data_IF_961767979055
#
_entry.id   IF_961767979055
#
_cell.length_a   1.000
_cell.length_b   1.000
_cell.length_c   1.000
_cell.angle_alpha   90.00
_cell.angle_beta   90.00
_cell.angle_gamma   90.00
#
_symmetry.space_group_name_H-M   'P 1'
#
loop_
_entity.id
_entity.type
_entity.pdbx_description
1 polymer ?
#
# COMPACT_ATOMS: atom_id res chain seq x y z
N UNK A 1 -0.28 -8.42 7.56
CA UNK A 1 -1.43 -8.79 6.24
C UNK A 1 -0.34 -9.39 5.50
N UNK A 2 -0.85 -10.43 4.22
CA UNK A 2 -0.41 -11.24 3.54
C UNK A 2 -0.04 -10.07 2.95
N UNK A 3 1.63 -10.32 2.00
CA UNK A 3 2.01 -9.38 0.56
C UNK A 3 0.82 -9.23 -0.31
N UNK A 4 0.50 -10.58 -0.63
CA UNK A 4 -0.57 -10.71 -1.67
C UNK A 4 -1.57 -9.53 -1.35
N UNK A 5 -2.33 -9.22 -0.65
CA UNK A 5 -3.00 -8.19 -0.08
C UNK A 5 -2.52 -6.76 -0.87
N UNK A 6 -1.12 -6.51 -0.49
CA UNK A 6 -1.11 -5.27 -1.51
C UNK A 6 -0.77 -5.57 -3.00
N UNK A 7 -0.40 -6.61 -3.43
CA UNK A 7 -0.74 -6.60 -4.82
C UNK A 7 -1.85 -7.03 -4.98
N UNK A 8 -2.82 -7.00 -4.93
CA UNK A 8 -4.21 -7.68 -5.05
C UNK A 8 -4.97 -5.89 -5.20
N UNK A 9 -4.59 -5.01 -4.16
CA UNK A 9 -5.13 -3.95 -4.03
C UNK A 9 -4.39 -2.95 -5.46
N UNK A 10 -3.44 -3.01 -6.04
CA UNK A 10 -2.87 -2.18 -7.09
C UNK A 10 -3.29 -2.67 -7.79
N UNK A 11 -3.30 -4.63 -8.33
CA UNK A 11 -3.53 -4.96 -9.95
C UNK A 11 -5.21 -4.88 -9.71
N UNK A 12 -5.84 -4.63 -8.96
CA UNK A 12 -7.73 -4.35 -8.80
C UNK A 12 -7.63 -2.55 -9.44
N UNK A 13 -6.91 -1.48 -9.06
CA UNK A 13 -7.17 -0.64 -9.54
C UNK A 13 -6.36 0.12 -11.14
N UNK A 14 -5.16 -0.66 -11.25
CA UNK A 14 -4.84 -0.70 -12.27
C UNK A 14 -5.33 -1.51 -14.01
N UNK A 15 -5.85 -2.58 -13.41
CA UNK A 15 -6.36 -3.79 -14.21
C UNK A 15 -4.95 -4.39 -14.62
N UNK A 16 -4.09 -4.55 -13.72
CA UNK A 16 -2.80 -5.11 -14.62
C UNK A 16 -3.05 -6.51 -14.12
N UNK A 17 -1.84 -7.56 -15.25
CA UNK A 17 -1.92 -8.92 -15.04
C UNK A 17 -0.57 -8.63 -14.38
N UNK A 18 -0.27 -10.26 -14.71
CA UNK A 18 1.32 -10.76 -14.00
C UNK A 18 2.44 -9.70 -14.19
N UNK A 19 2.95 -8.86 -15.24
CA UNK A 19 3.80 -8.17 -15.78
C UNK A 19 4.36 -6.85 -14.94
N UNK A 20 3.80 -6.32 -13.84
CA UNK A 20 4.77 -5.23 -13.36
C UNK A 20 3.99 -4.28 -13.63
N UNK A 21 3.48 -3.49 -13.84
CA UNK A 21 2.25 -2.32 -14.27
C UNK A 21 2.60 -1.73 -12.88
N UNK A 22 3.31 -0.55 -12.90
CA UNK A 22 2.73 0.57 -11.23
C UNK A 22 3.33 -0.38 -9.84
N UNK A 23 4.01 -1.33 -9.73
CA UNK A 23 4.61 -1.72 -8.69
C UNK A 23 3.84 -2.70 -8.02
N UNK A 24 2.45 -2.82 -8.61
CA UNK A 24 2.01 -4.13 -8.52
C UNK A 24 2.57 -6.09 -8.72
N UNK A 25 3.02 -5.85 -7.08
CA UNK A 25 4.19 -7.00 -6.79
C UNK A 25 4.17 -7.14 -5.77
N UNK A 26 3.89 -8.26 -5.28
CA UNK A 26 3.91 -8.73 -3.72
C UNK A 26 5.41 -8.93 -2.85
N UNK A 27 6.31 -8.99 -3.72
CA UNK A 27 7.90 -9.01 -3.46
C UNK A 27 8.18 -8.02 -2.87
N UNK A 28 7.86 -6.31 -3.44
CA UNK A 28 7.87 -5.08 -2.94
C UNK A 28 7.39 -5.00 -1.56
N UNK A 29 5.85 -5.46 -1.00
CA UNK A 29 5.90 -5.67 0.38
C UNK A 29 6.88 -6.76 1.23
N UNK A 30 6.90 -7.76 0.58
CA UNK A 30 7.92 -8.86 1.16
C UNK A 30 9.02 -8.58 1.78
N UNK A 31 9.72 -7.02 0.57
CA UNK A 31 10.93 -6.76 0.94
C UNK A 31 10.59 -5.54 2.43
N UNK A 32 9.36 -5.52 2.32
CA UNK A 32 9.30 -4.30 4.13
C UNK A 32 9.01 -5.17 4.79
N UNK A 33 8.45 -6.60 4.88
CA UNK A 33 8.64 -7.51 6.22
C UNK A 33 9.81 -8.02 6.35
N UNK A 34 10.75 -7.98 5.57
CA UNK A 34 11.80 -8.63 5.75
C UNK A 34 12.77 -7.36 6.32
N UNK A 35 12.81 -6.03 5.61
CA UNK A 35 13.28 -4.77 6.53
C UNK A 35 12.97 -4.92 7.78
N UNK A 36 11.59 -5.21 8.14
CA UNK A 36 11.05 -4.90 9.67
C UNK A 36 11.85 -5.59 10.29
N UNK A 37 12.25 -7.68 9.93
CA UNK A 37 12.66 -8.32 10.45
C UNK A 37 14.11 -8.43 10.84
N UNK A 38 14.66 -7.71 9.93
CA UNK A 38 15.98 -7.57 9.83
C UNK A 38 16.66 -6.63 11.19
N UNK A 39 15.57 -5.16 10.97
CA UNK A 39 15.76 -4.10 12.27
C UNK A 39 15.47 -4.59 13.81
N UNK A 40 14.62 -6.01 13.61
CA UNK A 40 14.77 -6.22 14.89
C UNK A 40 15.59 -7.68 15.21
N UNK A 41 16.34 -8.10 14.63
CA UNK A 41 17.42 -9.07 14.68
C UNK A 41 18.85 -8.36 14.87
N UNK A 42 19.35 -8.97 16.21
CA UNK A 42 20.76 -8.34 16.31
C UNK A 42 21.72 -9.14 15.78
N UNK A 43 21.52 -10.41 15.28
CA UNK A 43 22.94 -11.28 14.53
C UNK A 43 23.13 -10.50 13.14
N UNK A 44 21.99 -9.86 12.47
CA UNK A 44 22.12 -9.49 11.25
C UNK A 44 22.90 -8.48 11.04
N UNK A 45 24.03 -8.50 9.81
CA UNK A 45 25.60 -7.95 9.63
C UNK A 45 25.58 -6.79 9.50
N UNK A 46 24.43 -6.04 9.67
CA UNK A 46 24.47 -4.47 9.17
C UNK A 46 24.06 -3.62 10.54
N UNK A 47 25.15 -2.26 10.43
CA UNK A 47 24.68 -1.51 11.78
C UNK A 47 23.03 -1.11 12.03
N UNK A 48 22.74 -0.81 13.47
CA UNK A 48 21.36 -0.42 13.89
C UNK A 48 20.84 0.62 12.84
N UNK A 49 21.86 1.36 12.32
CA UNK A 49 21.78 3.01 11.13
C UNK A 49 21.32 2.35 9.98
N UNK A 50 22.03 1.47 9.41
CA UNK A 50 21.68 0.72 8.26
C UNK A 50 20.08 -0.15 8.14
N UNK A 51 20.00 -0.44 9.26
CA UNK A 51 19.00 -1.54 9.45
C UNK A 51 17.96 -0.63 9.13
N UNK A 52 17.29 0.65 9.96
CA UNK A 52 16.57 1.77 10.19
C UNK A 52 16.56 2.46 8.75
N UNK A 53 17.47 2.35 8.15
CA UNK A 53 16.87 3.25 6.86
C UNK A 53 16.66 2.43 5.48
N UNK A 54 17.40 0.73 5.72
CA UNK A 54 16.85 0.09 4.75
C UNK A 54 14.87 -0.43 5.18
N UNK A 55 14.20 -0.36 6.25
CA UNK A 55 12.94 -0.43 6.45
C UNK A 55 12.70 0.64 6.34
N UNK A 56 12.73 2.06 6.50
CA UNK A 56 12.73 3.35 6.30
C UNK A 56 12.17 3.32 4.71
N UNK A 57 13.56 3.07 3.61
CA UNK A 57 13.51 3.03 2.34
C UNK A 57 12.32 2.32 1.98
N UNK A 58 12.15 0.61 2.23
CA UNK A 58 11.50 -0.07 2.03
C UNK A 58 9.77 0.34 2.25
N UNK A 59 9.43 0.74 3.01
CA UNK A 59 8.15 1.63 3.89
C UNK A 59 8.26 2.62 2.81
N UNK A 60 8.93 3.27 2.81
CA UNK A 60 8.39 4.74 1.55
C UNK A 60 8.08 4.41 0.52
N UNK A 61 8.90 3.21 0.03
CA UNK A 61 8.42 2.76 -1.18
C UNK A 61 6.64 2.09 -1.16
N UNK A 62 6.88 1.25 -0.59
CA UNK A 62 5.54 0.50 -0.15
C UNK A 62 4.16 1.71 -0.11
N UNK A 63 4.16 2.44 0.79
CA UNK A 63 3.57 3.66 0.71
C UNK A 63 3.45 4.74 -0.57
N UNK A 64 4.64 4.85 -0.94
CA UNK A 64 4.17 5.60 -2.01
C UNK A 64 3.42 4.70 -3.23
N UNK A 65 3.50 3.64 -3.98
CA UNK A 65 2.92 2.48 -4.89
C UNK A 65 1.11 2.80 -4.07
N UNK A 66 1.39 2.50 -2.85
CA UNK A 66 0.06 2.38 -2.58
C UNK A 66 -0.65 3.67 -2.73
N UNK A 67 0.02 4.85 -2.23
CA UNK A 67 -0.53 6.44 -2.22
C UNK A 67 -0.87 6.77 -3.81
N UNK A 68 0.11 6.16 -4.71
CA UNK A 68 -0.29 6.31 -6.53
C UNK A 68 -1.65 5.97 -6.81
N UNK A 69 -1.65 4.26 -6.16
CA UNK A 69 -2.72 3.41 -6.78
C UNK A 69 -3.93 4.01 -6.16
N UNK A 70 -4.44 4.76 -4.72
CA UNK A 70 -5.43 5.42 -4.40
C UNK A 70 -5.80 6.28 -5.13
N UNK A 71 -4.82 7.29 -5.43
CA UNK A 71 -5.04 8.33 -5.72
C UNK A 71 -5.92 8.30 -7.46
N UNK A 72 -5.58 6.70 -8.06
CA UNK A 72 -5.85 6.37 -9.41
C UNK A 72 -7.28 5.80 -9.30
N UNK A 73 -6.91 5.26 -8.48
CA UNK A 73 -8.66 4.57 -7.85
C UNK A 73 -9.67 5.19 -7.48
N UNK A 74 -9.71 6.43 -6.84
CA UNK A 74 -10.44 7.31 -6.06
C UNK A 74 -11.14 8.57 -7.32
N UNK A 75 -9.71 8.70 -8.09
CA UNK A 75 -10.38 8.92 -9.84
C UNK A 75 -11.44 8.46 -10.60
N UNK A 76 -11.39 7.07 -10.10
CA UNK A 76 -12.11 5.93 -10.72
C UNK A 76 -13.05 5.81 -10.57
N UNK A 77 -13.30 5.70 -9.74
CA UNK A 77 -14.63 5.49 -8.20
C UNK A 77 -15.79 6.45 -8.59
N UNK A 78 -15.18 7.69 -8.30
CA UNK A 78 -15.50 9.03 -8.66
C UNK A 78 -16.78 9.23 -9.82
N UNK A 79 -15.83 8.57 -10.92
CA UNK A 79 -16.86 9.18 -12.36
C UNK A 79 -17.53 7.93 -12.51
N UNK A 80 -17.78 6.12 -11.91
CA UNK A 80 -18.58 5.84 -11.58
C UNK A 80 -19.49 5.95 -10.89
N UNK A 81 -19.93 6.83 -10.77
CA UNK A 81 -21.20 6.99 -8.97
C UNK A 81 -21.01 6.64 -8.17
N UNK A 82 -19.94 5.84 -7.53
CA UNK A 82 -19.92 5.62 -6.24
C UNK A 82 -20.31 6.85 -5.23
N UNK A 83 -20.59 6.58 -3.90
CA UNK A 83 -20.71 7.42 -2.79
C UNK A 83 -20.24 8.59 -2.37
N UNK A 84 -20.52 9.76 -1.99
CA UNK A 84 -19.68 10.63 -1.42
C UNK A 84 -19.44 10.02 -0.58
N UNK A 85 -19.55 9.63 0.62
CA UNK A 85 -19.37 8.49 1.80
C UNK A 85 -17.81 7.99 1.34
N UNK A 86 -18.37 6.63 0.27
CA UNK A 86 -16.86 5.84 -0.37
C UNK A 86 -15.39 6.57 -0.57
N UNK A 87 -16.16 7.58 -0.85
CA UNK A 87 -14.48 8.71 -2.58
C UNK A 87 -14.38 9.65 -0.66
N UNK A 88 -14.88 10.02 0.76
CA UNK A 88 -14.23 10.76 1.08
C UNK A 88 -13.52 10.10 2.28
N UNK A 89 -14.46 8.67 2.25
CA UNK A 89 -13.78 7.73 3.31
C UNK A 89 -12.18 7.33 2.39
N UNK A 90 -12.11 7.14 1.42
CA UNK A 90 -11.00 6.89 0.69
C UNK A 90 -9.72 8.21 0.80
N UNK A 91 -10.82 9.40 0.34
CA UNK A 91 -9.74 10.31 0.54
C UNK A 91 -9.02 11.22 2.13
N UNK A 92 -10.01 10.20 3.16
CA UNK A 92 -9.31 10.10 4.26
C UNK A 92 -7.89 9.63 4.55
N UNK A 93 -8.55 8.30 3.97
CA UNK A 93 -7.33 7.46 4.22
C UNK A 93 -5.71 7.54 3.62
N UNK A 94 -6.40 8.14 1.92
CA UNK A 94 -5.09 8.91 1.31
C UNK A 94 -4.31 9.76 2.22
N UNK A 95 -4.85 10.79 3.12
CA UNK A 95 -4.81 11.70 3.79
C UNK A 95 -3.69 11.31 4.75
N UNK A 96 -4.36 10.12 5.33
CA UNK A 96 -3.60 9.89 6.50
C UNK A 96 -2.42 9.51 5.92
N UNK A 97 -2.06 8.35 5.04
CA UNK A 97 -1.19 7.93 4.32
C UNK A 97 -0.20 8.44 4.01
N UNK A 98 -0.33 9.73 3.57
CA UNK A 98 0.73 10.85 3.32
C UNK A 98 1.03 11.81 4.22
N UNK A 99 0.26 11.93 5.26
CA UNK A 99 0.72 12.43 6.50
C UNK A 99 0.77 11.61 7.87
N UNK A 100 1.52 10.42 7.61
CA UNK A 100 1.95 9.30 8.62
C UNK A 100 3.59 9.96 8.62
N UNK A 101 3.31 10.36 9.71
CA UNK A 101 5.14 10.93 10.22
C UNK A 101 5.76 9.61 11.10
N UNK A 102 5.40 9.09 11.49
CA UNK A 102 5.85 7.66 11.84
C UNK A 102 5.75 6.28 11.15
N UNK A 103 7.03 5.95 11.01
CA UNK A 103 6.81 4.52 9.97
C UNK A 103 6.09 3.73 10.85
N UNK A 104 4.49 3.05 10.85
CA UNK A 104 3.80 2.22 11.67
C UNK A 104 3.25 1.09 10.72
N UNK A 105 3.68 0.25 10.31
CA UNK A 105 3.40 -0.51 9.22
C UNK A 105 1.95 -1.36 9.60
N UNK A 106 1.94 -1.49 10.71
CA UNK A 106 0.18 -1.70 11.46
C UNK A 106 -0.88 -1.32 10.58
N UNK A 107 -0.23 0.42 10.91
CA UNK A 107 -1.13 1.20 10.16
C UNK A 107 -1.15 1.36 8.60
N UNK A 108 -0.17 1.43 8.04
CA UNK A 108 -0.06 1.27 6.56
C UNK A 108 -1.02 -0.38 6.08
N UNK A 109 -1.29 -1.58 6.85
CA UNK A 109 -1.89 -2.48 6.41
C UNK A 109 -3.31 -2.34 6.56
N UNK A 110 -3.86 -1.46 7.74
CA UNK A 110 -4.90 -1.46 7.53
C UNK A 110 -5.42 -0.64 6.89
N UNK A 111 -4.39 0.82 6.11
CA UNK A 111 -5.30 1.25 4.90
C UNK A 111 -5.52 0.46 3.96
N UNK A 112 -4.59 -0.47 3.44
CA UNK A 112 -4.80 -1.57 2.58
C UNK A 112 -5.31 -1.90 2.49
N UNK A 113 -6.08 -2.89 3.32
CA UNK A 113 -7.54 -3.63 3.82
C UNK A 113 -8.46 -2.64 3.38
N UNK A 114 -8.59 -1.12 4.55
CA UNK A 114 -9.68 -0.47 4.37
C UNK A 114 -10.30 -0.15 2.81
N UNK A 115 -8.99 0.69 2.26
CA UNK A 115 -9.06 0.64 0.82
C UNK A 115 -9.57 -0.35 -0.16
N UNK A 116 -8.83 -1.48 0.28
CA UNK A 116 -9.19 -2.64 -0.82
C UNK A 116 -11.04 -2.75 -0.58
N UNK A 117 -11.66 -3.12 0.55
CA UNK A 117 -12.52 -2.95 0.66
C UNK A 117 -13.53 -2.13 0.22
N UNK A 118 -13.38 -0.85 0.23
CA UNK A 118 -14.04 0.40 -0.46
C UNK A 118 -14.23 0.27 -2.05
N UNK A 119 -12.54 -0.51 -2.56
CA UNK A 119 -12.85 -0.56 -4.05
C UNK A 119 -13.51 -1.66 -4.46
N UNK A 120 -13.37 -2.33 -3.67
CA UNK A 120 -14.29 -4.04 -4.01
C UNK A 120 -15.84 -3.51 -4.20
N UNK A 121 -16.14 -2.69 -2.91
CA UNK A 121 -17.68 -2.46 -3.03
C UNK A 121 -17.79 -1.20 -4.05
N UNK A 122 -17.14 -0.99 -4.93
CA UNK A 122 -17.29 0.01 -5.86
C UNK A 122 -17.16 -0.22 -7.40
N UNK A 123 -17.23 -1.89 -7.09
CA UNK A 123 -16.92 -2.82 -8.51
C UNK A 123 -15.76 -2.26 -9.34
N UNK A 124 -14.85 -1.78 -8.76
CA UNK A 124 -13.34 -2.09 -9.35
C UNK A 124 -12.80 -2.92 -9.05
N UNK A 125 -12.80 -3.95 -9.89
CA UNK A 125 -12.49 -5.26 -10.23
C UNK A 125 -11.57 -5.29 -11.73
N UNK A 126 -10.47 -6.30 -11.57
CA UNK A 126 -9.26 -6.44 -12.67
C UNK A 126 -10.33 -7.02 -13.84
N UNK A 127 -10.47 -6.56 -14.99
CA UNK A 127 -10.84 -7.00 -16.34
C UNK A 127 -9.52 -7.41 -16.54
#
# INVERSE_FOLDING_TARGET
MEAMNYEYLLRMIYGCGRNNDNGANADIYRRLEQAEWHRNDPLWGKSQKEKENDYRNAFMKVRRYVEDAMLVGIREIQNAAATEEDVQQLKTLRTELVNMQRLNKNRLDEIIDEATKIFRKNNLIVR
#
